data_IF_850132911935
#
_entry.id   IF_850132911935
#
_cell.length_a   1.000
_cell.length_b   1.000
_cell.length_c   1.000
_cell.angle_alpha   90.00
_cell.angle_beta   90.00
_cell.angle_gamma   90.00
#
_symmetry.space_group_name_H-M   'P 1'
#
loop_
_entity.id
_entity.type
_entity.pdbx_description
1 polymer ?
#
# COMPACT_ATOMS: atom_id res chain seq x y z
N UNK A 1 22.29 11.57 -4.98
CA UNK A 1 20.71 11.74 -5.53
C UNK A 1 19.66 12.31 -3.97
N UNK A 2 19.10 12.89 -3.66
CA UNK A 2 17.67 13.25 -2.43
C UNK A 2 17.97 11.93 -2.20
N UNK A 3 18.07 12.18 -0.72
CA UNK A 3 18.14 11.05 0.32
C UNK A 3 16.63 10.68 1.15
N UNK A 4 15.73 9.99 1.56
CA UNK A 4 14.52 10.40 1.69
C UNK A 4 14.76 9.10 3.24
N UNK A 5 13.98 9.57 4.27
CA UNK A 5 13.85 9.08 5.42
C UNK A 5 12.24 8.31 5.71
N UNK A 6 12.18 7.70 5.20
CA UNK A 6 10.97 6.67 5.58
C UNK A 6 10.62 6.26 7.29
N UNK A 7 9.52 6.91 7.68
CA UNK A 7 9.21 6.70 9.48
C UNK A 7 7.80 5.66 9.26
N UNK A 8 7.68 4.97 9.19
CA UNK A 8 6.52 3.43 9.28
C UNK A 8 6.13 3.40 10.97
N UNK A 9 5.27 4.03 11.23
CA UNK A 9 5.11 4.39 12.80
C UNK A 9 3.64 3.23 12.80
N UNK A 10 3.15 2.13 13.74
CA UNK A 10 2.19 1.23 14.18
C UNK A 10 2.85 0.68 15.01
N UNK A 11 1.54 0.57 15.91
CA UNK A 11 1.31 -0.18 17.38
C UNK A 11 2.02 0.38 18.11
N UNK A 12 2.55 1.58 18.41
CA UNK A 12 3.45 1.71 19.38
C UNK A 12 5.35 1.43 18.69
N UNK A 13 5.47 1.60 17.76
CA UNK A 13 6.43 0.93 17.47
C UNK A 13 6.68 1.85 16.28
N UNK A 14 7.95 2.84 16.05
CA UNK A 14 8.34 3.68 14.82
C UNK A 14 9.58 2.59 14.31
N UNK A 15 9.86 2.34 13.00
CA UNK A 15 10.84 1.83 12.18
C UNK A 15 11.02 2.96 11.27
N UNK A 16 12.29 3.49 11.22
CA UNK A 16 13.14 4.40 10.04
C UNK A 16 13.78 3.80 8.87
N UNK A 17 13.83 4.12 7.89
CA UNK A 17 14.33 3.93 7.00
C UNK A 17 14.76 5.13 6.03
N UNK A 18 16.31 4.76 5.44
CA UNK A 18 16.88 5.58 4.45
C UNK A 18 17.02 5.16 3.50
N UNK A 19 16.33 5.84 2.46
CA UNK A 19 16.41 5.57 1.49
C UNK A 19 16.76 6.42 -0.21
N UNK A 20 17.67 6.22 -0.95
CA UNK A 20 18.01 7.31 -1.88
C UNK A 20 17.19 6.97 -3.48
N UNK A 21 16.60 8.04 -3.44
CA UNK A 21 15.50 8.09 -4.64
C UNK A 21 16.06 9.13 -5.55
N UNK A 22 15.70 8.84 -6.57
CA UNK A 22 16.39 9.68 -8.08
C UNK A 22 15.08 10.93 -8.02
N UNK A 23 14.06 10.99 -7.77
CA UNK A 23 13.52 12.42 -7.19
C UNK A 23 12.45 12.06 -6.02
N UNK A 24 11.60 13.31 -5.37
CA UNK A 24 10.67 13.37 -4.74
C UNK A 24 9.33 12.62 -5.61
N UNK A 25 9.14 12.84 -6.32
CA UNK A 25 7.59 12.43 -7.27
C UNK A 25 7.70 10.84 -7.03
N UNK A 26 8.96 10.05 -6.80
CA UNK A 26 9.25 8.58 -6.34
C UNK A 26 9.07 8.25 -4.74
N UNK A 27 8.76 8.98 -3.81
CA UNK A 27 8.67 9.34 -2.52
C UNK A 27 7.34 8.57 -2.12
N UNK A 28 6.18 9.12 -2.80
CA UNK A 28 5.11 8.79 -2.53
C UNK A 28 4.74 6.98 -3.37
N UNK A 29 4.89 6.84 -4.49
CA UNK A 29 4.79 5.63 -5.19
C UNK A 29 6.01 4.48 -3.97
N UNK A 30 6.87 5.22 -3.57
CA UNK A 30 7.61 4.13 -3.11
C UNK A 30 7.27 3.70 -1.34
N UNK A 31 6.52 4.16 -1.01
CA UNK A 31 6.15 4.42 0.07
C UNK A 31 4.81 3.41 0.09
N UNK A 32 3.99 3.76 -1.06
CA UNK A 32 3.19 2.53 -0.98
C UNK A 32 3.66 1.30 -1.36
N UNK A 33 4.51 1.19 -1.98
CA UNK A 33 5.25 -0.03 -1.84
C UNK A 33 5.79 -0.74 -0.98
N UNK A 34 6.18 0.20 -0.62
CA UNK A 34 6.65 -0.55 1.28
C UNK A 34 5.44 -0.85 2.23
N UNK A 35 4.49 -0.01 2.34
CA UNK A 35 3.18 -0.40 2.71
C UNK A 35 2.81 -1.95 2.29
N UNK A 36 2.45 -1.96 1.04
CA UNK A 36 2.42 -3.45 0.96
C UNK A 36 3.38 -4.25 1.05
N UNK A 37 4.76 -4.52 0.95
CA UNK A 37 5.53 -5.14 1.49
C UNK A 37 5.58 -5.85 2.86
N UNK A 38 5.60 -4.39 3.93
CA UNK A 38 4.77 -4.94 5.72
C UNK A 38 3.77 -5.59 5.33
N UNK A 39 2.34 -5.01 4.81
CA UNK A 39 1.41 -5.85 4.78
C UNK A 39 1.42 -7.45 4.56
N UNK A 40 2.40 -7.79 3.34
CA UNK A 40 2.65 -9.37 3.18
C UNK A 40 3.34 -9.54 3.99
N UNK A 41 4.64 -9.27 4.78
CA UNK A 41 5.38 -9.89 5.74
C UNK A 41 4.49 -9.99 6.88
N UNK A 42 3.50 -8.78 7.38
CA UNK A 42 2.59 -9.19 8.28
C UNK A 42 1.72 -10.36 8.54
N UNK A 43 2.64 -11.30 8.64
CA UNK A 43 2.05 -12.93 9.30
C UNK A 43 0.25 -12.95 9.73
N UNK A 44 -1.31 -12.73 8.40
CA UNK A 44 -1.63 -13.31 9.44
C UNK A 44 -2.71 -12.44 10.88
N UNK A 45 -2.67 -11.34 11.03
CA UNK A 45 -3.06 -10.14 11.68
C UNK A 45 -3.73 -8.79 11.18
N UNK A 46 -4.40 -9.41 10.18
CA UNK A 46 -4.82 -8.24 9.39
C UNK A 46 -5.62 -7.24 10.29
N UNK A 47 -5.82 -7.31 11.22
CA UNK A 47 -7.07 -6.29 12.19
C UNK A 47 -6.57 -5.43 12.73
N UNK A 48 -4.79 -5.06 12.66
CA UNK A 48 -4.24 -3.73 13.22
C UNK A 48 -3.32 -3.29 12.59
N UNK A 49 -2.90 -3.70 11.43
CA UNK A 49 -1.90 -2.89 10.67
C UNK A 49 -2.79 -1.83 9.63
N UNK A 50 -3.98 -1.54 9.91
CA UNK A 50 -4.74 -0.56 9.21
C UNK A 50 -4.46 0.73 9.87
N UNK A 51 -4.30 0.62 11.13
CA UNK A 51 -3.84 1.96 11.88
C UNK A 51 -2.34 2.51 11.66
N UNK A 52 -1.25 2.14 11.26
CA UNK A 52 -0.12 1.91 10.48
C UNK A 52 -0.15 3.03 9.13
N UNK A 53 1.12 3.75 9.44
CA UNK A 53 1.38 4.92 8.67
C UNK A 53 2.55 5.13 8.39
N UNK A 54 2.76 5.21 6.68
CA UNK A 54 4.06 5.48 6.52
C UNK A 54 3.98 7.11 6.15
N UNK A 55 5.86 8.13 7.18
CA UNK A 55 5.64 9.29 6.72
C UNK A 55 7.15 9.46 6.21
N UNK A 56 7.08 10.12 5.17
CA UNK A 56 8.37 10.17 3.93
C UNK A 56 9.03 12.28 4.77
N UNK A 57 9.98 11.82 4.50
CA UNK A 57 10.55 13.24 4.58
C UNK A 57 11.86 13.19 3.77
N UNK A 58 12.18 14.16 3.50
CA UNK A 58 13.17 15.24 2.40
C UNK A 58 14.44 15.12 3.51
N UNK A 59 15.76 15.09 2.62
CA UNK A 59 16.63 15.53 3.12
C UNK A 59 17.07 16.43 4.42
N UNK A 60 16.14 16.94 4.05
CA UNK A 60 16.10 18.86 5.10
C UNK A 60 15.07 18.42 5.82
N UNK A 61 14.26 17.54 5.98
CA UNK A 61 13.07 17.12 7.13
C UNK A 61 12.01 17.74 7.17
N UNK A 62 11.54 17.85 5.87
CA UNK A 62 10.12 18.12 5.30
C UNK A 62 9.37 17.05 5.42
N UNK A 63 8.20 17.08 5.66
CA UNK A 63 7.48 15.43 4.94
C UNK A 63 7.09 15.98 3.24
N UNK A 64 7.23 14.99 3.10
CA UNK A 64 7.11 15.42 1.45
C UNK A 64 5.52 14.04 1.22
N UNK A 65 5.34 12.89 1.53
CA UNK A 65 4.37 12.22 1.44
C UNK A 65 4.22 11.48 2.80
N UNK A 66 2.68 11.11 2.90
CA UNK A 66 2.03 10.15 3.86
C UNK A 66 0.96 9.17 3.24
N UNK A 67 1.21 8.03 3.52
CA UNK A 67 0.93 7.06 3.41
C UNK A 67 0.29 5.99 4.32
N UNK A 68 -1.18 5.85 4.70
CA UNK A 68 -1.89 5.21 5.51
C UNK A 68 -2.29 3.49 5.11
N UNK A 69 -1.89 2.37 5.41
CA UNK A 69 -2.14 1.86 5.09
C UNK A 69 -3.57 1.12 4.91
N UNK A 70 -4.57 1.86 6.11
CA UNK A 70 -5.67 1.34 5.58
C UNK A 70 -6.27 1.44 3.99
N UNK A 71 -5.44 2.66 3.14
CA UNK A 71 -5.96 3.53 1.44
C UNK A 71 -5.30 2.24 1.15
N UNK A 72 -4.03 1.76 1.10
CA UNK A 72 -3.31 0.89 -0.10
C UNK A 72 -4.01 -0.87 0.66
N UNK A 73 -4.41 -1.50 1.85
CA UNK A 73 -5.34 -2.33 1.75
C UNK A 73 -6.55 -2.05 1.22
N UNK A 74 -7.01 -1.12 1.41
CA UNK A 74 -8.64 -0.81 0.37
C UNK A 74 -8.29 -1.08 -1.12
N UNK A 75 -7.00 -0.30 -1.84
CA UNK A 75 -7.24 -0.55 -3.06
C UNK A 75 -6.99 -1.77 -3.69
N UNK A 76 -6.09 -2.68 -2.67
CA UNK A 76 -5.64 -3.92 -3.14
C UNK A 76 -6.88 -4.68 -3.29
N UNK A 77 -7.72 -4.21 -2.29
CA UNK A 77 -9.18 -5.22 -2.18
C UNK A 77 -10.35 -4.98 -3.67
N UNK A 78 -10.12 -3.70 -3.87
CA UNK A 78 -10.65 -3.18 -5.02
C UNK A 78 -9.95 -3.91 -6.04
N UNK A 79 -8.39 -3.83 -6.08
CA UNK A 79 -8.05 -4.45 -7.65
C UNK A 79 -8.47 -6.04 -7.69
N UNK A 80 -8.60 -6.73 -6.35
CA UNK A 80 -9.12 -8.14 -6.72
C UNK A 80 -10.08 -8.58 -6.61
N UNK A 81 -10.96 -7.72 -5.84
CA UNK A 81 -12.91 -7.52 -6.08
C UNK A 81 -12.73 -7.11 -8.26
N UNK A 82 -12.09 -6.41 -8.53
CA UNK A 82 -12.06 -6.83 -9.76
C UNK A 82 -11.44 -7.59 -10.81
N UNK A 83 -10.30 -8.25 -10.59
CA UNK A 83 -9.88 -9.11 -10.82
C UNK A 83 -10.38 -10.56 -10.54
N UNK A 84 -11.31 -10.74 -9.57
CA UNK A 84 -12.17 -11.81 -9.23
C UNK A 84 -13.70 -12.25 -10.11
N UNK A 85 -14.36 -10.95 -10.39
CA UNK A 85 -15.07 -11.21 -11.62
C UNK A 85 -14.58 -11.45 -13.18
N UNK A 86 -14.67 -12.52 -13.32
CA UNK A 86 -14.82 -12.71 -14.78
C UNK A 86 -16.39 -12.44 -15.36
N UNK A 87 -16.84 -11.82 -16.46
CA UNK A 87 -17.76 -11.72 -16.93
C UNK A 87 -18.70 -12.95 -16.41
N UNK A 88 -19.37 -13.13 -15.88
CA UNK A 88 -20.49 -13.96 -16.11
C UNK A 88 -21.13 -13.82 -16.96
N UNK A 89 -21.18 -13.85 -18.03
CA UNK A 89 -22.05 -13.80 -19.15
C UNK A 89 -22.90 -14.85 -18.72
N UNK A 90 -24.36 -14.63 -18.06
CA UNK A 90 -25.38 -15.54 -17.71
C UNK A 90 -25.47 -16.76 -19.16
N UNK A 91 -25.49 -18.13 -18.92
CA UNK A 91 -26.13 -19.30 -20.10
C UNK A 91 -27.40 -19.21 -19.96
N UNK A 92 -27.49 -18.04 -21.24
CA UNK A 92 -28.97 -18.29 -21.41
C UNK A 92 -29.26 -19.65 -21.96
N UNK A 93 -30.14 -20.33 -20.88
CA UNK A 93 -31.14 -21.14 -21.61
C UNK A 93 -31.88 -21.16 -22.92
N UNK A 94 -31.47 -21.76 -24.00
CA UNK A 94 -32.65 -21.85 -24.61
C UNK A 94 -31.98 -23.54 -25.10
N UNK A 95 -33.54 -23.71 -24.59
CA UNK A 95 -34.62 -25.42 -24.85
C UNK A 95 -33.78 -26.23 -25.91
N UNK A 96 -33.72 -27.62 -25.85
CA UNK A 96 -34.10 -28.27 -26.62
C UNK A 96 -35.56 -28.63 -27.44
N UNK A 97 -35.83 -28.36 -28.64
CA UNK A 97 -37.09 -27.88 -29.36
C UNK A 97 -37.22 -28.43 -30.78
#
# INVERSE_FOLDING_TARGET
MPNFRFEIVGFGKTTTLEEELPSADLASPRAIEMAHAVLLEGDSTGAGQSGSIIKVYDETGYLVATVNFSDVVRDNSELRSRSSNPPTEEPGVMRSG
#
